data_IF_168687406323
#
_entry.id   IF_168687406323
#
_cell.length_a   1.000
_cell.length_b   1.000
_cell.length_c   1.000
_cell.angle_alpha   90.00
_cell.angle_beta   90.00
_cell.angle_gamma   90.00
#
_symmetry.space_group_name_H-M   'P 1'
#
loop_
_entity.id
_entity.type
_entity.pdbx_description
1 polymer ?
#
# COMPACT_ATOMS: atom_id res chain seq x y z
N UNK A 1 -1.66 8.72 22.10
CA UNK A 1 -1.61 7.40 21.85
C UNK A 1 -1.14 6.75 23.38
N UNK A 2 -1.02 5.81 23.79
CA UNK A 2 -0.52 5.02 24.95
C UNK A 2 0.10 4.26 24.31
N UNK A 3 1.63 4.01 24.63
CA UNK A 3 2.80 3.73 24.56
C UNK A 3 2.48 2.27 25.08
N UNK A 4 3.29 1.14 24.30
CA UNK A 4 3.45 -0.20 24.78
C UNK A 4 3.95 -0.27 26.08
N UNK A 5 4.63 0.41 26.41
CA UNK A 5 4.90 0.74 28.35
C UNK A 5 4.25 1.25 29.01
N UNK A 6 3.16 2.25 28.30
CA UNK A 6 1.99 2.53 29.41
C UNK A 6 0.74 1.63 29.68
N UNK A 7 0.69 0.54 28.09
CA UNK A 7 0.18 -0.41 28.70
C UNK A 7 0.86 -1.54 29.39
N UNK A 8 1.77 -1.85 29.35
CA UNK A 8 2.09 -2.82 30.45
C UNK A 8 2.14 -2.31 31.97
N UNK A 9 2.32 -1.45 31.94
CA UNK A 9 2.81 -0.52 33.59
C UNK A 9 1.33 -0.77 33.68
N UNK A 10 0.12 -0.28 32.97
CA UNK A 10 -1.33 -0.77 33.52
C UNK A 10 -1.87 -1.61 33.74
N UNK A 11 -1.18 -3.17 33.21
CA UNK A 11 -1.35 -4.27 33.57
C UNK A 11 -0.91 -4.71 34.79
N UNK A 12 0.08 -3.76 35.11
CA UNK A 12 0.90 -3.85 36.82
C UNK A 12 0.16 -3.63 37.87
N UNK A 13 -0.42 -2.60 37.60
CA UNK A 13 -1.45 -1.73 37.84
C UNK A 13 -2.82 -2.66 38.63
N UNK A 14 -3.41 -3.52 37.78
CA UNK A 14 -4.45 -4.30 37.33
C UNK A 14 -4.41 -5.57 38.32
N UNK A 15 -3.47 -5.92 38.05
CA UNK A 15 -2.50 -7.23 38.67
C UNK A 15 -2.55 -7.25 40.04
N UNK A 16 -2.04 -5.63 40.12
CA UNK A 16 -1.75 -5.12 41.88
C UNK A 16 -3.19 -4.95 42.63
N UNK A 17 -3.96 -4.43 42.19
CA UNK A 17 -5.04 -4.44 42.60
C UNK A 17 -6.38 -5.24 42.80
N UNK A 18 -5.98 -6.37 41.77
CA UNK A 18 -6.90 -7.85 42.16
C UNK A 18 -6.30 -8.88 42.95
N UNK A 19 -5.12 -8.43 43.00
CA UNK A 19 -4.60 -8.91 44.54
C UNK A 19 -4.41 -8.32 45.65
N UNK A 20 -4.97 -6.90 45.80
CA UNK A 20 -5.38 -6.28 47.11
C UNK A 20 -6.81 -6.66 47.76
N UNK A 21 -7.38 -6.84 46.56
CA UNK A 21 -8.54 -7.30 46.92
C UNK A 21 -8.87 -8.94 47.09
N UNK A 22 -8.19 -9.85 46.76
CA UNK A 22 -7.85 -11.07 47.12
C UNK A 22 -7.46 -11.16 48.59
N UNK A 23 -5.94 -9.92 48.77
CA UNK A 23 -5.50 -9.88 50.00
C UNK A 23 -6.46 -9.76 51.19
N UNK A 24 -7.38 -9.23 50.72
CA UNK A 24 -8.56 -7.99 51.66
C UNK A 24 -9.29 -9.57 52.38
N UNK A 25 -10.21 -9.93 51.37
CA UNK A 25 -11.02 -10.81 51.91
C UNK A 25 -10.43 -12.34 52.32
N UNK A 26 -8.79 -12.93 52.23
CA UNK A 26 -8.11 -13.68 53.12
C UNK A 26 -7.84 -13.39 53.83
N UNK A 27 -7.51 -11.98 54.29
CA UNK A 27 -7.10 -11.38 55.77
C UNK A 27 -8.22 -11.51 56.65
N UNK A 28 -9.79 -11.40 55.89
CA UNK A 28 -10.81 -11.43 56.73
C UNK A 28 -11.49 -13.03 57.05
N UNK A 29 -10.75 -13.87 56.11
CA UNK A 29 -10.91 -15.32 56.28
C UNK A 29 -12.01 -15.38 55.82
N UNK A 30 -13.01 -15.01 54.78
CA UNK A 30 -14.21 -14.94 53.87
C UNK A 30 -13.92 -15.15 52.88
N UNK A 31 -14.84 -15.79 51.84
CA UNK A 31 -15.06 -15.87 50.79
C UNK A 31 -15.15 -14.51 50.19
N UNK A 32 -14.60 -14.48 48.64
CA UNK A 32 -15.21 -13.07 48.12
C UNK A 32 -16.31 -12.63 48.12
N UNK A 33 -16.99 -11.66 48.11
CA UNK A 33 -18.85 -11.15 48.33
C UNK A 33 -18.88 -11.12 46.58
N UNK A 34 -20.29 -11.11 46.59
CA UNK A 34 -20.74 -10.87 44.96
C UNK A 34 -20.31 -9.73 44.60
N UNK A 35 -19.82 -8.42 45.24
CA UNK A 35 -19.41 -7.01 44.68
C UNK A 35 -18.20 -7.42 43.89
N UNK A 36 -16.98 -7.81 45.06
CA UNK A 36 -15.51 -8.13 44.78
C UNK A 36 -15.74 -9.02 43.78
N UNK A 37 -16.56 -10.24 43.50
CA UNK A 37 -16.34 -11.18 42.65
C UNK A 37 -16.36 -10.41 40.97
N UNK A 38 -17.68 -9.66 41.28
CA UNK A 38 -18.17 -8.70 40.01
C UNK A 38 -16.99 -7.81 39.73
N UNK A 39 -16.09 -7.24 40.33
CA UNK A 39 -15.09 -6.13 40.06
C UNK A 39 -13.87 -7.45 39.72
N UNK A 40 -13.59 -8.48 40.44
CA UNK A 40 -12.48 -9.14 40.00
C UNK A 40 -12.77 -9.69 38.36
N UNK A 41 -13.81 -9.96 38.12
CA UNK A 41 -13.99 -10.81 36.77
C UNK A 41 -14.05 -9.40 35.71
N UNK A 42 -14.63 -7.80 36.31
CA UNK A 42 -13.83 -6.72 35.55
C UNK A 42 -12.57 -6.68 35.50
N UNK A 43 -12.01 -6.59 36.27
CA UNK A 43 -10.43 -7.05 36.21
C UNK A 43 -9.98 -7.53 35.39
N UNK A 44 -10.46 -8.80 35.47
CA UNK A 44 -9.95 -10.10 34.48
C UNK A 44 -10.29 -9.53 32.84
N UNK A 45 -11.90 -9.03 32.55
CA UNK A 45 -12.01 -8.74 31.31
C UNK A 45 -10.77 -7.24 30.73
N UNK A 46 -10.73 -6.16 31.76
CA UNK A 46 -9.59 -5.38 31.20
C UNK A 46 -8.09 -5.53 31.34
N UNK A 47 -7.86 -6.75 32.16
CA UNK A 47 -6.63 -7.45 31.43
C UNK A 47 -6.26 -7.99 30.10
N UNK A 48 -7.46 -8.92 30.42
CA UNK A 48 -7.04 -9.44 28.75
C UNK A 48 -7.69 -8.21 27.62
N UNK A 49 -8.69 -7.23 27.82
CA UNK A 49 -8.40 -6.32 26.75
C UNK A 49 -7.15 -5.87 26.47
N UNK A 50 -6.30 -5.22 27.45
CA UNK A 50 -5.16 -4.80 27.26
C UNK A 50 -4.00 -5.60 26.65
N UNK A 51 -4.03 -6.92 27.00
CA UNK A 51 -3.45 -8.01 26.52
C UNK A 51 -3.10 -7.91 24.54
N UNK A 52 -4.59 -7.60 24.87
CA UNK A 52 -4.90 -7.67 23.00
C UNK A 52 -4.42 -6.54 22.23
N UNK A 53 -4.62 -5.63 23.21
CA UNK A 53 -4.30 -3.72 22.48
C UNK A 53 -2.51 -4.06 22.31
N UNK A 54 -1.88 -4.35 23.36
CA UNK A 54 -0.46 -4.73 23.48
C UNK A 54 0.11 -5.74 22.31
N UNK A 55 -0.58 -6.65 21.87
CA UNK A 55 -0.19 -7.86 21.11
C UNK A 55 -0.65 -6.89 19.83
N UNK A 56 -1.94 -6.74 19.36
CA UNK A 56 -1.64 -5.82 18.23
C UNK A 56 -0.39 -4.51 18.22
N UNK A 57 -0.63 -3.50 18.93
CA UNK A 57 0.44 -2.64 18.58
C UNK A 57 1.96 -3.60 18.05
N UNK A 58 2.37 -4.00 19.03
CA UNK A 58 3.34 -5.21 18.63
C UNK A 58 3.79 -6.12 17.25
N UNK A 59 2.66 -6.31 16.60
CA UNK A 59 2.24 -7.21 15.25
C UNK A 59 2.45 -5.81 14.38
N UNK A 60 1.87 -4.63 14.49
CA UNK A 60 2.14 -3.39 13.68
C UNK A 60 3.43 -2.68 13.77
N UNK A 61 4.19 -2.77 14.94
CA UNK A 61 5.68 -2.44 14.59
C UNK A 61 6.49 -3.09 14.58
N UNK A 62 6.18 -4.62 14.19
CA UNK A 62 6.77 -5.75 13.74
C UNK A 62 6.91 -5.81 12.36
N UNK A 63 5.42 -5.10 11.88
CA UNK A 63 5.23 -5.17 10.53
C UNK A 63 5.77 -4.12 9.88
N UNK A 64 5.62 -2.75 10.68
CA UNK A 64 6.51 -1.85 10.24
C UNK A 64 7.91 -1.98 9.76
N UNK A 65 8.61 -2.54 10.63
CA UNK A 65 10.05 -3.01 10.67
C UNK A 65 10.49 -3.85 9.36
N UNK A 66 9.72 -4.68 9.38
CA UNK A 66 9.63 -5.40 7.99
C UNK A 66 9.31 -5.04 6.79
N UNK A 67 8.24 -3.70 6.52
CA UNK A 67 8.58 -2.86 5.33
C UNK A 67 9.46 -1.91 5.66
N UNK A 68 10.16 -1.56 6.96
CA UNK A 68 11.65 -0.31 6.84
C UNK A 68 13.10 -1.08 6.43
N UNK A 69 13.19 -2.57 6.63
CA UNK A 69 13.85 -3.40 5.56
C UNK A 69 14.01 -3.06 4.54
N UNK A 70 14.64 -2.57 3.73
CA UNK A 70 14.54 -2.45 1.89
C UNK A 70 15.36 -3.42 1.70
N UNK A 71 14.19 -4.45 1.04
CA UNK A 71 14.70 -5.09 0.58
C UNK A 71 15.51 -4.29 -1.07
N UNK A 72 16.98 -4.53 -0.77
CA UNK A 72 17.44 -3.96 -1.68
C UNK A 72 17.38 -4.49 -3.06
N UNK A 73 17.45 -4.04 -3.91
CA UNK A 73 17.24 -4.88 -5.92
C UNK A 73 18.27 -5.79 -5.97
N UNK A 74 18.11 -6.86 -5.59
CA UNK A 74 19.06 -8.26 -6.43
C UNK A 74 18.82 -8.61 -7.64
N UNK A 75 19.62 -7.90 -8.39
CA UNK A 75 19.21 -8.10 -9.70
C UNK A 75 19.95 -9.37 -10.08
N UNK A 76 19.71 -10.83 -10.73
CA UNK A 76 21.07 -11.85 -10.80
C UNK A 76 21.76 -11.24 -12.18
N UNK A 77 23.52 -11.73 -12.52
CA UNK A 77 24.02 -11.39 -13.39
C UNK A 77 23.37 -11.65 -14.59
N UNK A 78 22.85 -11.09 -15.68
CA UNK A 78 23.00 -11.19 -17.11
C UNK A 78 23.66 -12.34 -17.54
N UNK A 79 23.30 -13.59 -18.10
CA UNK A 79 24.30 -14.40 -18.95
C UNK A 79 24.52 -13.51 -20.42
N UNK A 80 25.55 -13.01 -20.96
CA UNK A 80 26.15 -12.65 -22.22
C UNK A 80 25.81 -13.82 -22.59
N UNK A 81 24.60 -13.25 -23.75
CA UNK A 81 24.33 -14.06 -24.91
C UNK A 81 24.90 -13.26 -26.10
N UNK A 82 25.53 -14.84 -26.66
CA UNK A 82 26.12 -14.25 -27.94
C UNK A 82 24.91 -13.54 -28.55
N UNK A 83 25.65 -12.60 -30.22
CA UNK A 83 25.24 -12.01 -30.54
C UNK A 83 24.43 -12.94 -31.28
N UNK A 84 22.92 -12.76 -31.11
CA UNK A 84 21.76 -13.77 -32.33
C UNK A 84 21.24 -12.66 -33.05
N UNK A 85 21.20 -12.80 -34.37
CA UNK A 85 20.91 -11.94 -35.78
C UNK A 85 19.04 -11.64 -34.87
N UNK A 86 19.40 -10.48 -35.33
CA UNK A 86 18.21 -9.65 -35.00
C UNK A 86 16.43 -9.86 -35.66
N UNK A 87 15.87 -10.99 -36.00
CA UNK A 87 14.62 -11.12 -36.83
C UNK A 87 13.48 -10.19 -36.20
N UNK A 88 13.05 -9.13 -36.39
CA UNK A 88 12.26 -8.55 -36.14
C UNK A 88 10.93 -9.12 -36.12
N UNK A 89 10.65 -9.95 -35.49
CA UNK A 89 9.17 -10.73 -34.79
C UNK A 89 8.02 -9.75 -34.58
N UNK A 90 7.20 -9.08 -35.21
CA UNK A 90 6.19 -8.56 -33.99
C UNK A 90 5.68 -9.00 -32.80
N UNK A 91 5.68 -7.68 -32.16
CA UNK A 91 4.54 -8.12 -30.77
C UNK A 91 3.70 -8.56 -29.84
N UNK A 92 3.60 -9.84 -29.90
CA UNK A 92 2.75 -10.82 -29.80
C UNK A 92 2.70 -11.31 -28.41
N UNK A 93 1.64 -10.69 -27.63
CA UNK A 93 1.37 -11.43 -26.97
C UNK A 93 2.06 -10.92 -25.28
N UNK A 94 1.31 -10.04 -24.45
CA UNK A 94 1.41 -9.82 -22.71
C UNK A 94 2.71 -9.39 -22.64
N UNK A 95 2.07 -8.08 -22.17
CA UNK A 95 2.79 -6.76 -21.55
C UNK A 95 2.15 -6.24 -20.30
N UNK A 96 1.28 -7.41 -20.09
CA UNK A 96 0.23 -6.55 -18.76
C UNK A 96 0.04 -7.72 -17.55
N UNK A 97 1.17 -7.84 -17.03
CA UNK A 97 1.42 -8.84 -16.00
C UNK A 97 1.30 -7.72 -14.07
N UNK A 98 0.84 -6.70 -14.76
CA UNK A 98 0.89 -6.17 -13.24
C UNK A 98 -0.18 -5.04 -13.37
N UNK A 99 -1.04 -5.53 -12.27
CA UNK A 99 -2.40 -4.80 -12.09
C UNK A 99 -1.91 -3.29 -12.22
N UNK A 100 -2.59 -2.46 -13.09
CA UNK A 100 -2.40 -0.98 -13.24
C UNK A 100 -3.31 -0.56 -12.14
N UNK A 101 -2.92 0.27 -11.20
CA UNK A 101 -4.16 1.24 -10.39
C UNK A 101 -4.72 2.04 -11.24
N UNK A 102 -6.19 2.11 -10.76
CA UNK A 102 -6.27 3.92 -11.33
C UNK A 102 -6.33 5.45 -11.60
N UNK A 103 -4.64 5.49 -11.27
CA UNK A 103 -3.94 6.29 -10.52
C UNK A 103 -3.21 6.18 -12.02
N UNK A 104 -2.62 4.84 -12.57
CA UNK A 104 -1.39 4.72 -13.34
C UNK A 104 -2.80 5.11 -14.57
N UNK A 105 -3.56 4.66 -14.71
CA UNK A 105 -4.87 4.89 -15.87
C UNK A 105 -4.70 6.41 -16.00
N UNK A 106 -4.85 7.38 -15.51
CA UNK A 106 -5.07 8.48 -15.68
C UNK A 106 -3.32 9.07 -16.02
N UNK A 107 -2.50 8.26 -16.61
CA UNK A 107 -1.19 8.52 -17.00
C UNK A 107 -1.18 8.17 -18.78
N UNK A 108 -2.20 7.74 -19.15
CA UNK A 108 -1.80 7.07 -20.89
C UNK A 108 -1.10 6.39 -20.78
N UNK A 109 -0.67 5.49 -20.27
CA UNK A 109 0.78 4.18 -19.89
C UNK A 109 1.99 4.88 -20.07
N UNK A 110 2.09 6.19 -19.47
CA UNK A 110 3.50 6.47 -18.85
C UNK A 110 3.83 6.18 -17.18
N UNK A 111 4.58 6.13 -17.19
CA UNK A 111 5.00 5.52 -15.68
C UNK A 111 5.21 6.84 -14.32
N UNK A 112 6.18 7.80 -15.42
CA UNK A 112 6.86 8.61 -14.61
C UNK A 112 6.88 9.80 -15.48
N UNK A 113 6.79 11.13 -15.30
CA UNK A 113 6.86 12.47 -15.73
C UNK A 113 8.37 12.11 -16.83
N UNK A 114 9.62 11.52 -16.15
CA UNK A 114 10.66 11.36 -17.19
C UNK A 114 11.04 10.24 -18.19
N UNK A 115 10.18 9.24 -18.35
CA UNK A 115 9.23 8.99 -19.26
C UNK A 115 9.15 9.64 -20.36
N UNK A 116 8.00 10.23 -20.33
CA UNK A 116 7.27 11.66 -21.23
C UNK A 116 8.46 12.21 -22.23
N UNK A 117 8.77 12.97 -21.15
CA UNK A 117 10.29 13.80 -21.19
C UNK A 117 11.14 13.41 -22.70
N UNK A 118 11.59 11.79 -22.40
CA UNK A 118 12.39 10.98 -22.86
C UNK A 118 11.79 10.86 -24.35
N UNK A 119 10.72 10.41 -24.38
CA UNK A 119 9.66 9.65 -25.51
C UNK A 119 9.28 10.92 -26.51
N UNK A 120 9.40 11.91 -25.89
CA UNK A 120 9.16 13.52 -26.46
C UNK A 120 10.84 13.77 -27.03
N UNK A 121 11.08 13.76 -26.47
CA UNK A 121 12.63 14.17 -26.69
C UNK A 121 13.45 13.02 -27.80
N UNK A 122 12.77 11.87 -28.02
CA UNK A 122 13.28 11.17 -29.01
C UNK A 122 12.37 11.13 -30.43
N UNK A 123 11.44 11.43 -30.12
CA UNK A 123 10.33 11.78 -31.23
C UNK A 123 11.04 13.34 -31.97
N UNK A 124 11.16 14.22 -30.90
CA UNK A 124 12.38 14.93 -32.07
C UNK A 124 13.42 15.56 -32.73
N UNK A 125 13.90 14.02 -32.29
CA UNK A 125 15.43 13.67 -32.62
C UNK A 125 15.26 12.82 -33.78
N UNK A 126 14.13 11.55 -34.03
CA UNK A 126 13.61 10.83 -34.94
C UNK A 126 12.38 11.00 -35.20
N UNK A 127 11.98 11.89 -35.72
CA UNK A 127 10.35 12.08 -36.79
C UNK A 127 9.33 10.96 -37.06
N UNK A 128 10.76 10.05 -37.51
CA UNK A 128 10.40 9.02 -38.20
C UNK A 128 9.59 7.84 -37.33
N UNK A 129 9.64 7.45 -36.29
CA UNK A 129 9.19 6.28 -35.38
C UNK A 129 8.70 7.12 -34.25
N UNK A 130 7.56 7.89 -33.96
CA UNK A 130 7.17 8.46 -32.77
C UNK A 130 6.81 7.34 -32.03
N UNK A 131 6.50 7.00 -30.47
CA UNK A 131 6.41 6.42 -29.93
C UNK A 131 4.39 6.65 -30.26
N UNK A 132 3.52 5.83 -30.34
CA UNK A 132 2.57 5.48 -30.43
C UNK A 132 1.79 6.49 -29.46
N UNK A 133 2.07 6.09 -28.10
CA UNK A 133 1.81 6.90 -26.75
C UNK A 133 1.51 8.22 -26.87
N UNK A 134 2.60 8.56 -27.75
CA UNK A 134 3.11 10.06 -27.88
C UNK A 134 1.71 10.60 -28.94
N UNK A 135 1.64 10.47 -30.11
CA UNK A 135 0.86 10.19 -31.21
C UNK A 135 -1.17 10.40 -30.47
N UNK A 136 -1.33 9.00 -29.72
CA UNK A 136 -2.58 9.41 -29.11
C UNK A 136 -2.57 10.09 -28.41
N UNK A 137 -2.07 10.67 -27.83
CA UNK A 137 -2.32 12.14 -26.82
C UNK A 137 -1.95 12.95 -27.26
N UNK A 138 -1.16 13.56 -28.09
CA UNK A 138 -1.21 14.82 -28.79
C UNK A 138 -2.81 15.28 -29.16
N UNK A 139 -2.81 16.33 -28.86
CA UNK A 139 -3.66 17.53 -29.09
C UNK A 139 -3.47 17.27 -31.35
N UNK A 140 -4.27 16.44 -31.61
CA UNK A 140 -4.43 16.90 -33.22
C UNK A 140 -4.96 17.73 -33.38
N UNK A 141 -4.38 18.95 -33.44
CA UNK A 141 -5.00 20.40 -34.10
C UNK A 141 -5.52 19.98 -36.19
N UNK A 142 -6.11 18.32 -36.05
CA UNK A 142 -6.55 17.90 -37.41
C UNK A 142 -8.32 18.40 -36.67
N UNK A 143 -8.67 19.57 -36.76
CA UNK A 143 -10.12 19.54 -36.28
C UNK A 143 -10.32 18.44 -37.05
N UNK A 144 -11.64 17.88 -37.18
CA UNK A 144 -12.62 16.95 -37.88
C UNK A 144 -13.65 18.45 -38.21
N UNK A 145 -12.60 18.99 -39.41
CA UNK A 145 -13.52 19.84 -40.52
C UNK A 145 -13.72 18.83 -41.35
N UNK A 146 -14.40 17.88 -41.36
CA UNK A 146 -15.40 16.85 -42.48
C UNK A 146 -16.27 18.07 -42.69
N UNK A 147 -16.15 18.86 -43.60
CA UNK A 147 -16.88 19.28 -44.43
C UNK A 147 -18.55 18.24 -45.17
N UNK A 148 -19.28 18.29 -43.70
CA UNK A 148 -20.25 16.95 -44.05
C UNK A 148 -20.81 16.91 -45.45
N UNK A 149 -21.01 15.93 -46.00
CA UNK A 149 -21.60 15.92 -47.12
C UNK A 149 -22.51 16.84 -47.81
N UNK A 150 -23.44 17.45 -47.47
CA UNK A 150 -24.44 18.31 -47.30
C UNK A 150 -24.16 19.43 -46.34
N UNK A 151 -23.34 20.17 -47.15
CA UNK A 151 -23.16 22.18 -47.20
C UNK A 151 -24.21 22.66 -47.72
N UNK A 152 -25.74 22.25 -47.18
CA UNK A 152 -26.43 23.51 -47.42
C UNK A 152 -26.90 24.62 -46.34
N UNK A 153 -26.52 25.46 -47.19
CA UNK A 153 -26.53 27.10 -46.64
C UNK A 153 -28.42 26.90 -46.22
N UNK A 154 -28.42 27.06 -44.86
CA UNK A 154 -29.85 27.96 -44.21
C UNK A 154 -29.18 29.30 -43.98
N UNK A 155 -30.01 30.17 -45.31
CA UNK A 155 -30.15 31.64 -44.94
C UNK A 155 -30.82 32.05 -43.63
#
# INVERSE_FOLDING_TARGET
MKSIEALRARLVEIQEVGKACQSTADAEKRDLTLAEQTELDALFAEFESVEKDIERRIKLDAQESRLGESVGRVVPPQPIAAPANVVSQGSSGLRNTRLTTIEDRARWGFRDFGEFCNTVRRAATNPSEPDARLIQNALTTYGSEGVGADGGFAV
#
